data_IF_071948078737
#
_entry.id   IF_071948078737
#
_cell.length_a   1.000
_cell.length_b   1.000
_cell.length_c   1.000
_cell.angle_alpha   90.00
_cell.angle_beta   90.00
_cell.angle_gamma   90.00
#
_symmetry.space_group_name_H-M   'P 1'
#
loop_
_entity.id
_entity.type
_entity.pdbx_description
1 polymer ?
#
# COMPACT_ATOMS: atom_id res chain seq x y z
N UNK A 1 6.02 -20.64 -6.83
CA UNK A 1 4.84 -21.01 -6.13
C UNK A 1 5.40 -21.47 -4.43
N UNK A 2 5.46 -20.60 -3.61
CA UNK A 2 5.21 -21.09 -1.95
C UNK A 2 5.28 -19.63 -1.69
N UNK A 3 3.82 -19.68 -1.30
CA UNK A 3 3.18 -18.47 -0.04
C UNK A 3 2.89 -19.12 0.85
N UNK A 4 3.63 -18.71 2.05
CA UNK A 4 3.23 -19.71 3.43
C UNK A 4 2.42 -18.98 4.16
N UNK A 5 1.01 -20.01 3.89
CA UNK A 5 -0.12 -19.24 4.48
C UNK A 5 0.12 -19.61 6.39
N UNK A 6 0.02 -18.22 6.49
CA UNK A 6 0.08 -17.55 8.14
C UNK A 6 -0.15 -18.79 8.71
N UNK A 7 0.36 -19.28 10.06
CA UNK A 7 -0.16 -20.09 10.77
C UNK A 7 -0.86 -19.55 11.79
N UNK A 8 -2.20 -19.35 11.65
CA UNK A 8 -3.15 -18.98 12.70
C UNK A 8 -2.73 -19.70 14.47
N UNK A 9 -2.07 -18.75 14.85
CA UNK A 9 -1.76 -19.34 16.50
C UNK A 9 -3.14 -19.20 17.29
N UNK A 10 -3.65 -20.03 17.15
CA UNK A 10 -4.85 -20.04 18.12
C UNK A 10 -4.16 -19.23 19.70
N UNK A 11 -4.53 -18.36 19.88
CA UNK A 11 -4.70 -18.14 21.20
C UNK A 11 -5.70 -18.79 22.08
N UNK A 12 -5.81 -19.55 23.03
CA UNK A 12 -6.60 -19.56 23.73
C UNK A 12 -6.73 -18.87 24.67
N UNK A 13 -7.80 -18.14 24.45
CA UNK A 13 -8.25 -17.07 25.71
C UNK A 13 -9.30 -17.64 26.34
N UNK A 14 -8.97 -18.18 27.62
CA UNK A 14 -9.81 -18.71 28.90
C UNK A 14 -10.66 -17.73 28.90
N UNK A 15 -12.08 -17.81 29.31
CA UNK A 15 -13.11 -16.73 28.95
C UNK A 15 -12.82 -16.19 30.43
N UNK A 16 -13.39 -14.62 30.18
CA UNK A 16 -13.02 -13.39 31.39
C UNK A 16 -12.42 -11.97 30.63
N UNK A 17 -12.46 -11.67 29.44
CA UNK A 17 -11.81 -10.52 29.24
C UNK A 17 -13.18 -9.41 29.23
N UNK A 18 -13.32 -8.54 30.09
CA UNK A 18 -14.36 -7.56 29.45
C UNK A 18 -13.58 -7.07 28.52
N UNK A 19 -14.76 -5.94 27.47
CA UNK A 19 -14.02 -5.84 25.96
C UNK A 19 -13.19 -4.28 26.46
N UNK A 20 -13.23 -3.48 27.53
CA UNK A 20 -12.31 -2.50 27.37
C UNK A 20 -10.97 -3.21 27.84
N UNK A 21 -10.83 -3.94 28.69
CA UNK A 21 -9.60 -4.51 28.98
C UNK A 21 -8.44 -5.39 28.27
N UNK A 22 -9.12 -5.97 27.27
CA UNK A 22 -8.40 -6.46 25.99
C UNK A 22 -7.73 -5.11 24.90
N UNK A 23 -7.96 -3.95 24.73
CA UNK A 23 -7.76 -3.06 24.03
C UNK A 23 -6.48 -2.38 24.73
N UNK A 24 -6.68 -2.30 26.14
CA UNK A 24 -5.07 -1.74 26.76
C UNK A 24 -4.28 -3.06 27.43
N UNK A 25 -4.45 -3.71 27.54
CA UNK A 25 -3.51 -5.20 27.43
C UNK A 25 -3.00 -4.97 25.91
N UNK A 26 -3.83 -4.97 25.16
CA UNK A 26 -2.83 -4.85 23.54
C UNK A 26 -2.25 -3.90 23.54
N UNK A 27 -2.28 -2.84 24.16
CA UNK A 27 -1.70 -1.00 23.63
C UNK A 27 -0.57 -1.62 24.50
N UNK A 28 -0.46 -2.03 25.44
CA UNK A 28 0.29 -2.10 26.79
C UNK A 28 1.49 -3.41 25.97
N UNK A 29 0.86 -3.85 24.84
CA UNK A 29 1.69 -5.45 24.86
C UNK A 29 2.84 -4.48 23.41
N UNK A 30 1.55 -3.73 22.68
CA UNK A 30 2.33 -3.01 21.79
C UNK A 30 3.54 -1.99 22.18
N UNK A 31 3.00 -1.63 22.81
CA UNK A 31 4.37 -0.42 23.63
C UNK A 31 5.35 -1.09 24.21
N UNK A 32 5.23 -2.01 24.23
CA UNK A 32 6.48 -2.60 25.61
C UNK A 32 7.35 -3.50 24.59
N UNK A 33 6.48 -4.31 23.47
CA UNK A 33 7.29 -5.09 21.91
C UNK A 33 6.55 -4.89 21.12
N UNK A 34 7.18 -3.59 20.50
CA UNK A 34 6.38 -3.73 19.09
C UNK A 34 6.93 -4.14 17.97
N UNK A 35 7.80 -5.04 18.43
CA UNK A 35 8.30 -6.10 17.14
C UNK A 35 7.38 -7.76 17.40
N UNK A 36 6.28 -7.42 18.23
CA UNK A 36 5.04 -8.40 18.43
C UNK A 36 4.52 -8.39 17.05
N UNK A 37 4.28 -7.25 16.73
CA UNK A 37 3.17 -6.98 15.33
C UNK A 37 4.10 -7.46 14.54
N UNK A 38 4.09 -8.55 13.48
CA UNK A 38 4.94 -8.54 12.27
C UNK A 38 4.14 -8.38 10.95
N UNK A 39 2.92 -7.91 10.93
CA UNK A 39 2.41 -7.96 9.48
C UNK A 39 0.99 -6.81 9.91
N UNK A 40 0.59 -6.31 8.98
CA UNK A 40 -0.36 -5.57 9.29
C UNK A 40 -1.08 -5.60 7.64
N UNK A 41 -2.75 -5.45 8.15
CA UNK A 41 -3.22 -5.83 7.11
C UNK A 41 -3.86 -3.94 6.33
N UNK A 42 -3.68 -3.51 4.96
CA UNK A 42 -3.69 -2.41 5.11
C UNK A 42 -5.29 -1.83 4.62
N UNK A 43 -5.62 -0.63 5.30
CA UNK A 43 -7.72 -0.26 5.48
C UNK A 43 -7.37 0.46 4.31
N UNK A 44 -6.15 0.88 3.38
CA UNK A 44 -6.39 2.36 2.28
C UNK A 44 -5.13 1.98 1.25
N UNK A 45 -5.82 2.09 0.18
CA UNK A 45 -4.80 2.03 -0.90
C UNK A 45 -3.88 3.28 -0.89
N UNK A 46 -2.54 2.68 -0.86
CA UNK A 46 -1.75 3.93 -1.31
C UNK A 46 -1.03 4.00 -2.49
N UNK A 47 -0.95 5.64 -3.46
CA UNK A 47 -0.73 5.37 -4.81
C UNK A 47 -0.25 6.75 -4.99
N UNK A 48 0.78 7.23 -6.07
CA UNK A 48 0.76 8.37 -6.36
C UNK A 48 0.44 8.54 -7.92
N UNK A 49 -0.14 9.92 -8.02
CA UNK A 49 -0.80 10.73 -9.37
C UNK A 49 0.37 10.36 -10.05
N UNK A 50 0.69 10.12 -11.09
CA UNK A 50 1.40 10.17 -12.41
C UNK A 50 0.92 9.97 -13.46
N UNK A 51 2.51 10.04 -14.77
CA UNK A 51 1.57 10.19 -16.25
C UNK A 51 2.82 9.35 -16.69
N UNK A 52 1.89 8.30 -17.64
CA UNK A 52 2.41 6.69 -18.09
C UNK A 52 2.24 7.03 -19.62
N UNK A 53 3.05 6.25 -20.38
CA UNK A 53 2.72 6.05 -22.14
C UNK A 53 0.78 5.72 -21.94
N UNK A 54 0.15 6.34 -23.61
CA UNK A 54 -1.16 6.35 -23.26
C UNK A 54 -1.41 4.88 -23.53
N UNK A 55 -2.15 3.91 -23.09
CA UNK A 55 -2.45 2.49 -23.92
C UNK A 55 -4.23 2.72 -24.17
N UNK A 56 -4.21 2.63 -25.22
CA UNK A 56 -5.38 2.47 -26.14
C UNK A 56 -6.64 1.45 -25.63
N UNK A 57 -7.84 2.04 -25.44
CA UNK A 57 -9.26 0.78 -24.35
C UNK A 57 -8.41 0.42 -22.92
N UNK A 58 -7.55 1.28 -22.04
CA UNK A 58 -6.67 1.17 -21.15
C UNK A 58 -7.01 2.48 -20.28
N UNK A 59 -6.77 3.51 -21.04
CA UNK A 59 -6.60 4.86 -20.58
C UNK A 59 -7.65 5.61 -21.12
N UNK A 60 -8.24 6.35 -20.40
CA UNK A 60 -9.68 7.18 -20.95
C UNK A 60 -8.79 8.22 -21.58
N UNK A 61 -9.18 8.74 -23.05
CA UNK A 61 -8.78 8.88 -24.37
C UNK A 61 -8.74 10.75 -24.24
N UNK A 62 -9.80 10.71 -23.20
CA UNK A 62 -9.87 12.40 -22.88
C UNK A 62 -8.85 13.07 -22.31
N UNK A 63 -7.69 12.28 -21.28
CA UNK A 63 -6.74 12.42 -20.68
C UNK A 63 -5.34 11.61 -21.60
N UNK A 64 -5.71 11.46 -22.82
CA UNK A 64 -4.21 11.75 -23.28
C UNK A 64 -4.30 12.78 -24.34
N UNK A 65 -2.94 13.17 -23.94
CA UNK A 65 -1.81 14.44 -24.55
C UNK A 65 -0.73 13.78 -25.15
N UNK A 66 -0.08 14.57 -26.27
CA UNK A 66 1.50 14.18 -26.74
C UNK A 66 2.37 15.45 -25.86
N UNK A 67 3.37 14.41 -25.26
CA UNK A 67 4.36 14.74 -24.76
C UNK A 67 5.95 14.43 -25.76
N UNK A 68 6.82 15.27 -25.77
CA UNK A 68 8.11 14.89 -25.97
C UNK A 68 8.15 13.93 -27.84
N UNK A 69 6.69 14.07 -28.49
CA UNK A 69 6.55 12.98 -29.55
C UNK A 69 5.49 11.92 -29.30
N UNK A 70 5.79 11.52 -27.71
CA UNK A 70 4.94 10.54 -27.82
C UNK A 70 3.13 10.61 -26.71
N UNK A 71 2.45 10.05 -27.15
CA UNK A 71 1.38 9.74 -26.43
C UNK A 71 1.28 9.15 -25.09
N UNK A 72 0.74 10.42 -23.83
CA UNK A 72 0.71 9.71 -23.09
C UNK A 72 -0.42 10.49 -21.86
N UNK A 73 -0.55 9.80 -20.95
CA UNK A 73 -1.77 9.88 -19.92
C UNK A 73 -1.63 10.40 -18.41
N UNK A 74 -2.47 11.49 -18.63
CA UNK A 74 -2.40 12.32 -16.92
C UNK A 74 -3.17 11.53 -16.17
N UNK A 75 -2.97 11.95 -15.18
CA UNK A 75 -3.96 11.47 -14.17
C UNK A 75 -4.02 9.66 -13.72
N UNK A 76 -3.02 8.78 -13.88
CA UNK A 76 -2.77 7.92 -13.85
C UNK A 76 -2.68 7.05 -12.25
N UNK A 77 -3.21 6.43 -11.63
CA UNK A 77 -2.76 6.12 -10.19
C UNK A 77 -1.97 5.19 -10.13
N UNK A 78 -0.66 5.59 -10.35
CA UNK A 78 0.54 4.36 -9.55
C UNK A 78 0.41 3.66 -8.33
N UNK A 79 -0.26 2.51 -8.29
CA UNK A 79 -0.21 1.98 -6.71
C UNK A 79 0.69 1.41 -5.92
N UNK A 80 1.11 1.54 -4.84
CA UNK A 80 2.40 0.96 -3.92
C UNK A 80 1.84 0.27 -3.66
N UNK A 81 1.01 0.04 -2.70
CA UNK A 81 0.40 -0.87 -1.89
C UNK A 81 -1.26 -1.09 -1.91
N UNK A 82 -1.95 -1.90 -1.95
CA UNK A 82 -3.88 -1.46 -2.39
C UNK A 82 -4.19 -2.06 -0.70
N UNK A 83 -5.64 -1.58 -0.57
CA UNK A 83 -6.52 -2.36 0.49
C UNK A 83 -6.20 -3.75 0.55
N UNK A 84 -6.50 -4.09 1.68
CA UNK A 84 -6.43 -5.73 2.10
C UNK A 84 -4.65 -6.16 1.70
N UNK A 85 -3.96 -5.48 1.34
CA UNK A 85 -2.17 -5.93 1.38
C UNK A 85 -1.66 -6.27 2.86
N UNK A 86 -1.13 -7.48 2.70
CA UNK A 86 -0.55 -7.74 3.93
C UNK A 86 1.01 -7.36 3.92
N UNK A 87 1.17 -6.04 4.48
CA UNK A 87 2.34 -5.37 4.46
C UNK A 87 3.65 -6.07 5.60
N UNK A 88 4.65 -6.36 5.88
CA UNK A 88 5.45 -6.52 6.94
C UNK A 88 5.93 -5.31 7.47
N UNK A 89 6.54 -5.73 8.83
CA UNK A 89 6.69 -4.49 9.75
C UNK A 89 8.74 -4.02 8.89
N UNK A 90 8.52 -2.60 8.55
CA UNK A 90 9.45 -2.07 7.89
C UNK A 90 9.97 -2.66 6.61
N UNK A 91 8.71 -2.86 5.92
CA UNK A 91 8.93 -3.28 4.40
C UNK A 91 8.82 -2.02 3.83
N UNK A 92 9.67 -1.27 2.87
CA UNK A 92 9.66 -0.60 2.17
C UNK A 92 9.21 -0.76 0.75
N UNK A 93 8.38 0.07 -0.33
CA UNK A 93 7.64 -0.17 -1.43
C UNK A 93 8.59 1.09 -1.89
N UNK A 94 9.12 1.00 -2.83
CA UNK A 94 9.68 2.41 -4.03
C UNK A 94 9.68 2.21 -5.18
N UNK A 95 8.82 3.68 -5.70
CA UNK A 95 8.77 3.66 -6.91
C UNK A 95 9.60 4.88 -7.30
N UNK A 96 10.88 5.11 -8.90
CA UNK A 96 11.19 6.22 -9.32
C UNK A 96 10.29 6.70 -10.12
N UNK A 97 9.80 8.37 -10.26
CA UNK A 97 9.28 8.86 -11.04
C UNK A 97 9.91 9.70 -11.82
N UNK A 98 9.68 10.21 -13.23
CA UNK A 98 10.64 10.89 -14.34
C UNK A 98 9.80 12.19 -14.37
N UNK A 99 10.17 13.38 -14.55
CA UNK A 99 9.53 14.44 -15.43
C UNK A 99 9.46 13.82 -16.62
N UNK A 100 7.83 14.48 -17.17
CA UNK A 100 7.59 14.06 -18.39
C UNK A 100 8.12 14.83 -19.62
N UNK A 101 7.66 16.33 -18.86
CA UNK A 101 8.93 17.57 -19.44
C UNK A 101 10.43 17.60 -19.05
N UNK A 102 10.89 18.13 -19.76
CA UNK A 102 12.55 18.14 -20.23
C UNK A 102 12.61 19.77 -19.02
N UNK A 103 12.03 20.58 -19.33
CA UNK A 103 11.55 21.61 -18.37
C UNK A 103 10.95 21.47 -17.49
N UNK A 104 9.96 20.39 -17.09
CA UNK A 104 9.95 20.30 -15.76
C UNK A 104 10.58 20.59 -13.98
N UNK A 105 11.08 21.27 -13.90
CA UNK A 105 11.83 21.60 -12.65
C UNK A 105 10.99 21.37 -11.07
N UNK A 106 11.60 20.43 -10.59
CA UNK A 106 11.50 20.12 -9.08
C UNK A 106 10.58 21.29 -9.04
#
# INVERSE_FOLDING_TARGET
MNDAIPQKTKVATNCGIKIFNAVVQGAVMFGNKPSKITHRVLTTTYEANCTENFVKGVHPEEKNFLANGKEMCEDIFSCFVKENDVVRLGQKVKKTFYPVRKDQTK
#
